data_IF_312474058927
#
_entry.id   IF_312474058927
#
_cell.length_a   1.000
_cell.length_b   1.000
_cell.length_c   1.000
_cell.angle_alpha   90.00
_cell.angle_beta   90.00
_cell.angle_gamma   90.00
#
_symmetry.space_group_name_H-M   'P 1'
#
loop_
_entity.id
_entity.type
_entity.pdbx_description
1 polymer ?
#
# COMPACT_ATOMS: atom_id res chain seq x y z
N UNK A 1 7.02 -15.95 16.84
CA UNK A 1 7.73 -16.58 15.17
C UNK A 1 8.98 -15.75 14.92
N UNK A 2 9.82 -16.09 14.21
CA UNK A 2 11.04 -15.07 13.54
C UNK A 2 10.95 -15.75 12.10
N UNK A 3 10.18 -15.33 11.14
CA UNK A 3 10.04 -15.14 10.25
C UNK A 3 10.95 -13.69 9.55
N UNK A 4 11.93 -14.06 8.74
CA UNK A 4 12.84 -13.18 7.60
C UNK A 4 12.25 -12.67 6.58
N UNK A 5 12.60 -11.36 6.07
CA UNK A 5 12.17 -10.81 5.16
C UNK A 5 12.21 -11.79 3.51
N UNK A 6 13.83 -12.66 4.17
CA UNK A 6 14.38 -13.02 3.13
C UNK A 6 13.01 -14.48 2.77
N UNK A 7 12.75 -15.26 3.74
CA UNK A 7 11.35 -15.90 3.57
C UNK A 7 10.16 -16.02 3.10
N UNK A 8 9.84 -14.58 3.29
CA UNK A 8 8.60 -13.94 2.69
C UNK A 8 9.20 -13.27 1.34
N UNK A 9 10.19 -12.79 0.95
CA UNK A 9 10.63 -12.93 -0.33
C UNK A 9 10.54 -14.25 -1.06
N UNK A 10 11.32 -15.28 -0.59
CA UNK A 10 11.19 -17.07 -1.58
C UNK A 10 9.42 -17.20 -1.51
N UNK A 11 8.64 -17.50 -0.10
CA UNK A 11 7.30 -17.88 -0.84
C UNK A 11 6.72 -16.53 -1.60
N UNK A 12 7.17 -15.64 -1.41
CA UNK A 12 6.38 -13.97 -2.44
C UNK A 12 6.66 -14.72 -4.39
N UNK A 13 8.22 -15.15 -4.73
CA UNK A 13 8.71 -15.53 -6.03
C UNK A 13 8.10 -16.73 -6.60
N UNK A 14 8.51 -17.77 -5.42
CA UNK A 14 7.77 -19.28 -5.60
C UNK A 14 6.22 -19.33 -5.40
N UNK A 15 5.22 -18.77 -5.60
CA UNK A 15 4.13 -18.76 -5.30
C UNK A 15 2.88 -17.84 -5.92
N UNK A 16 4.21 -17.29 -6.90
CA UNK A 16 3.10 -16.28 -7.84
C UNK A 16 2.91 -14.73 -7.64
N UNK A 17 3.22 -14.00 -6.80
CA UNK A 17 2.70 -13.24 -5.77
C UNK A 17 3.50 -11.94 -6.51
N UNK A 18 5.22 -11.86 -6.06
CA UNK A 18 5.64 -11.14 -7.05
C UNK A 18 6.85 -11.81 -7.85
N UNK A 19 7.48 -11.11 -8.89
CA UNK A 19 8.48 -11.19 -9.31
C UNK A 19 9.51 -9.96 -9.95
N UNK A 20 10.67 -10.00 -10.10
CA UNK A 20 11.72 -9.07 -10.52
C UNK A 20 11.03 -8.75 -11.64
N UNK A 21 10.87 -7.31 -11.97
CA UNK A 21 10.83 -6.62 -13.35
C UNK A 21 11.84 -6.97 -14.08
N UNK A 22 11.33 -7.33 -14.87
CA UNK A 22 12.13 -7.26 -16.15
C UNK A 22 12.79 -8.42 -16.28
N UNK A 23 13.07 -9.84 -15.25
CA UNK A 23 13.81 -10.14 -14.91
C UNK A 23 15.15 -11.31 -16.14
N UNK A 24 14.13 -11.58 -17.52
CA UNK A 24 14.59 -12.10 -18.18
C UNK A 24 15.79 -11.31 -19.26
N UNK A 25 16.04 -10.05 -18.46
CA UNK A 25 17.05 -8.70 -19.21
C UNK A 25 18.02 -8.64 -18.23
N UNK A 26 18.20 -9.17 -16.81
CA UNK A 26 18.59 -8.95 -15.46
C UNK A 26 17.75 -8.49 -14.53
N UNK A 27 16.65 -7.77 -14.59
CA UNK A 27 16.07 -7.10 -13.94
C UNK A 27 16.22 -5.82 -13.77
N UNK A 28 15.60 -4.94 -13.26
CA UNK A 28 15.83 -3.39 -13.09
C UNK A 28 15.85 -3.18 -11.58
N UNK A 29 16.80 -2.78 -10.66
CA UNK A 29 16.83 -2.73 -9.70
C UNK A 29 15.78 -2.13 -9.02
N UNK A 30 14.91 -2.90 -7.86
CA UNK A 30 13.92 -2.52 -7.16
C UNK A 30 13.02 -2.01 -8.07
N UNK A 31 12.35 -2.87 -9.06
CA UNK A 31 11.35 -2.87 -9.68
C UNK A 31 10.64 -4.07 -9.95
N UNK A 32 9.16 -4.24 -9.72
CA UNK A 32 8.48 -5.62 -9.50
C UNK A 32 7.37 -5.38 -9.90
N UNK A 33 7.35 -7.13 -10.52
CA UNK A 33 6.07 -7.10 -10.90
C UNK A 33 5.04 -8.08 -10.22
N UNK A 34 4.03 -7.68 -10.07
CA UNK A 34 2.56 -8.35 -9.41
C UNK A 34 2.57 -9.67 -10.39
N UNK A 35 2.79 -10.92 -9.45
CA UNK A 35 2.04 -12.33 -10.60
C UNK A 35 1.02 -12.52 -10.20
N UNK A 36 0.36 -13.66 -10.99
CA UNK A 36 -0.88 -14.07 -10.96
C UNK A 36 -1.67 -14.35 -9.74
N UNK A 37 -0.93 -14.44 -8.90
CA UNK A 37 -1.51 -14.41 -7.10
C UNK A 37 -1.59 -13.16 -6.81
N UNK A 38 -0.46 -12.56 -6.96
CA UNK A 38 -0.27 -11.64 -6.11
C UNK A 38 -0.76 -10.31 -6.53
N UNK A 39 -1.35 -9.96 -8.14
CA UNK A 39 -2.44 -8.84 -8.65
C UNK A 39 -3.50 -9.58 -8.33
N UNK A 40 -3.99 -10.38 -7.78
CA UNK A 40 -5.62 -10.68 -7.09
C UNK A 40 -5.43 -10.30 -5.58
N UNK A 41 -4.41 -10.50 -5.13
CA UNK A 41 -4.12 -10.30 -3.11
C UNK A 41 -4.39 -8.30 -3.16
N UNK A 42 -3.44 -7.36 -4.35
CA UNK A 42 -3.40 -6.81 -4.53
C UNK A 42 -4.60 -5.37 -4.94
N UNK A 43 -5.40 -6.57 -5.78
CA UNK A 43 -6.69 -6.06 -6.19
C UNK A 43 -7.93 -6.05 -4.89
N UNK A 44 -7.78 -7.25 -4.30
CA UNK A 44 -8.85 -7.42 -3.13
C UNK A 44 -8.75 -6.55 -2.10
N UNK A 45 -7.09 -5.95 -2.02
CA UNK A 45 -6.76 -4.94 -0.79
C UNK A 45 -7.35 -3.76 -1.33
N UNK A 46 -7.57 -3.31 -2.38
CA UNK A 46 -8.04 -2.10 -3.07
C UNK A 46 -9.34 -2.22 -3.13
N UNK A 47 -9.67 -3.33 -3.42
CA UNK A 47 -11.44 -3.23 -3.84
C UNK A 47 -12.17 -3.06 -2.40
N UNK A 48 -11.27 -3.83 -0.99
CA UNK A 48 -11.70 -3.99 0.12
C UNK A 48 -11.65 -2.08 0.64
N UNK A 49 -10.27 -1.58 0.46
CA UNK A 49 -10.32 0.25 0.95
C UNK A 49 -11.31 0.89 0.05
N UNK A 50 -12.08 0.60 -1.52
CA UNK A 50 -12.64 1.30 -1.74
C UNK A 50 -14.02 1.50 -1.59
N UNK A 51 -14.60 -0.12 -1.13
CA UNK A 51 -15.53 -0.24 -0.95
C UNK A 51 -15.82 0.66 0.72
N UNK A 52 -14.64 0.38 1.91
CA UNK A 52 -15.09 1.19 2.69
C UNK A 52 -15.06 2.50 2.82
N UNK A 53 -14.12 3.09 2.17
CA UNK A 53 -13.50 4.20 2.33
C UNK A 53 -14.64 5.15 1.06
N UNK A 54 -14.64 4.78 0.31
CA UNK A 54 -15.78 5.70 -0.70
C UNK A 54 -17.69 4.76 -1.05
N UNK A 55 -17.73 3.70 -0.84
CA UNK A 55 -19.02 3.35 -1.36
C UNK A 55 -19.79 3.19 -0.11
N UNK A 56 -19.52 2.79 1.34
CA UNK A 56 -20.21 2.31 2.35
C UNK A 56 -20.09 3.91 2.78
N UNK A 57 -19.24 4.98 2.77
CA UNK A 57 -19.06 6.32 2.71
C UNK A 57 -20.48 7.14 2.47
N UNK A 58 -21.02 7.88 3.57
CA UNK A 58 -22.28 8.64 3.03
C UNK A 58 -21.60 10.32 2.70
N UNK A 59 -20.01 10.28 2.92
CA UNK A 59 -19.92 11.55 2.54
C UNK A 59 -18.69 11.54 1.72
N UNK A 60 -18.36 10.41 1.10
CA UNK A 60 -17.13 10.22 -0.27
C UNK A 60 -17.68 10.08 -1.41
N UNK A 61 -16.79 10.07 -2.45
CA UNK A 61 -16.68 9.88 -3.87
C UNK A 61 -16.03 9.74 -4.59
N UNK A 62 -15.39 8.91 -5.23
CA UNK A 62 -14.19 8.77 -6.09
C UNK A 62 -13.55 9.52 -7.21
N UNK A 63 -12.46 9.59 -7.75
CA UNK A 63 -12.11 9.98 -9.11
C UNK A 63 -11.35 9.14 -9.45
N UNK A 64 -10.48 9.55 -10.59
CA UNK A 64 -9.46 8.56 -11.25
C UNK A 64 -8.93 9.59 -12.28
N UNK A 65 -8.50 10.40 -11.88
CA UNK A 65 -7.42 11.74 -12.60
C UNK A 65 -6.05 11.11 -13.03
N UNK A 66 -5.67 12.24 -14.50
CA UNK A 66 -4.68 11.86 -15.31
C UNK A 66 -3.18 11.65 -14.38
N UNK A 67 -2.26 10.69 -14.34
CA UNK A 67 -1.27 10.86 -14.15
C UNK A 67 -0.19 11.90 -15.00
N UNK A 68 -0.23 12.42 -16.05
CA UNK A 68 0.38 13.38 -16.91
C UNK A 68 -0.45 14.71 -16.51
N UNK A 69 -0.18 15.50 -15.47
CA UNK A 69 -1.20 16.67 -15.25
C UNK A 69 -0.61 18.35 -15.92
N UNK A 70 -0.67 19.31 -16.22
CA UNK A 70 -0.33 20.57 -16.19
C UNK A 70 0.61 20.99 -15.46
N UNK A 71 2.43 21.51 -15.51
CA UNK A 71 3.11 21.42 -15.12
C UNK A 71 2.92 22.60 -13.87
N UNK A 72 2.08 23.51 -13.59
CA UNK A 72 1.59 24.48 -12.81
C UNK A 72 0.74 23.89 -11.62
N UNK A 73 0.75 22.75 -11.72
CA UNK A 73 -0.37 22.36 -10.53
C UNK A 73 1.52 21.33 -9.65
N UNK A 74 2.09 21.08 -10.11
CA UNK A 74 3.52 21.20 -9.03
C UNK A 74 4.38 22.36 -9.11
N UNK A 75 4.18 23.57 -9.59
CA UNK A 75 4.73 24.50 -9.14
C UNK A 75 3.81 25.09 -7.56
N UNK A 76 2.36 25.10 -8.12
CA UNK A 76 1.41 24.87 -6.64
C UNK A 76 1.87 24.63 -5.78
N UNK A 77 1.94 23.48 -6.02
CA UNK A 77 1.86 22.55 -4.75
C UNK A 77 3.15 22.61 -4.14
N UNK A 78 4.36 23.07 -4.64
CA UNK A 78 5.64 23.18 -4.18
C UNK A 78 6.40 21.96 -4.63
N UNK A 79 5.86 21.06 -5.22
CA UNK A 79 7.01 19.90 -5.70
C UNK A 79 8.02 19.98 -6.49
N UNK A 80 8.04 20.57 -7.36
CA UNK A 80 9.53 21.26 -8.49
C UNK A 80 10.47 21.91 -7.78
N UNK A 81 9.85 22.81 -6.90
CA UNK A 81 10.88 23.57 -5.77
C UNK A 81 11.81 22.86 -4.69
N UNK A 82 10.23 21.97 -4.14
CA UNK A 82 11.03 21.64 -2.50
C UNK A 82 10.72 20.19 -2.17
N UNK A 83 10.23 18.95 -3.27
CA UNK A 83 10.24 17.61 -3.07
C UNK A 83 11.74 17.10 -3.31
N UNK A 84 12.64 17.33 -2.63
CA UNK A 84 13.74 16.83 -3.10
C UNK A 84 14.37 16.11 -1.64
N UNK A 85 14.99 15.16 -1.79
CA UNK A 85 16.07 14.65 -0.62
C UNK A 85 17.65 15.00 -0.74
N UNK A 86 18.31 14.94 0.24
CA UNK A 86 19.96 15.65 0.66
C UNK A 86 20.17 14.47 0.01
N UNK A 87 21.11 14.41 -1.00
CA UNK A 87 22.02 13.58 -1.73
C UNK A 87 23.30 13.54 -1.45
N UNK A 88 24.47 12.73 -1.12
CA UNK A 88 25.45 12.24 -0.99
C UNK A 88 26.51 11.70 -1.90
N UNK A 89 27.33 11.70 -2.55
CA UNK A 89 28.35 10.28 -3.09
C UNK A 89 29.26 10.04 -2.07
N UNK A 90 29.70 8.55 -1.89
CA UNK A 90 30.73 8.47 -1.50
C UNK A 90 31.87 8.59 -2.69
N UNK A 91 33.13 9.28 -2.38
CA UNK A 91 34.23 9.44 -3.17
C UNK A 91 34.96 8.18 -3.50
N UNK A 92 34.85 6.94 -2.33
CA UNK A 92 35.48 5.68 -2.89
C UNK A 92 34.53 4.57 -3.21
N UNK A 93 33.57 4.66 -3.51
CA UNK A 93 33.02 3.67 -4.36
C UNK A 93 31.44 3.95 -5.27
N UNK A 94 31.76 5.32 -5.19
CA UNK A 94 30.68 6.19 -6.29
C UNK A 94 29.00 5.73 -6.24
N UNK A 95 29.10 4.98 -4.66
CA UNK A 95 27.45 4.52 -4.34
C UNK A 95 27.02 5.58 -3.97
N UNK A 96 25.60 6.27 -3.88
CA UNK A 96 24.95 7.66 -3.38
C UNK A 96 23.64 7.02 -2.06
N UNK A 97 23.66 8.32 -1.21
CA UNK A 97 22.95 7.90 -0.02
C UNK A 97 22.14 9.40 0.09
N UNK A 98 21.18 8.97 0.98
CA UNK A 98 20.85 9.92 1.38
C UNK A 98 21.29 10.65 2.71
N UNK A 99 21.73 11.72 3.35
CA UNK A 99 22.57 11.89 4.54
C UNK A 99 21.85 11.86 5.74
N UNK A 100 20.41 12.39 5.70
CA UNK A 100 19.29 12.08 6.66
C UNK A 100 19.49 11.06 7.10
N UNK A 101 19.27 9.70 6.06
CA UNK A 101 19.29 7.84 6.62
C UNK A 101 20.86 8.01 7.20
N UNK A 102 21.66 7.87 6.29
CA UNK A 102 22.89 7.93 6.94
C UNK A 102 23.21 8.33 8.22
N UNK A 103 22.54 9.12 8.67
CA UNK A 103 22.64 9.48 10.40
C UNK A 103 21.84 8.90 11.29
N UNK A 104 20.50 8.92 10.63
CA UNK A 104 19.60 7.94 11.41
C UNK A 104 19.89 6.65 11.48
N UNK A 105 20.21 6.20 10.90
CA UNK A 105 21.24 4.82 11.01
C UNK A 105 22.18 4.24 11.65
N UNK A 106 23.08 5.14 11.56
CA UNK A 106 24.26 5.59 12.50
C UNK A 106 24.03 5.79 13.95
N UNK A 107 22.93 6.58 14.03
CA UNK A 107 22.43 7.05 15.08
C UNK A 107 21.83 5.90 16.24
N UNK A 108 20.89 4.98 15.39
CA UNK A 108 20.57 4.11 15.79
C UNK A 108 21.16 3.08 16.30
N UNK A 109 22.28 2.66 15.34
CA UNK A 109 23.14 1.53 15.43
C UNK A 109 24.40 1.72 16.60
N UNK A 110 24.51 3.21 16.78
CA UNK A 110 25.44 3.48 18.44
C UNK A 110 24.38 4.19 19.37
N UNK A 111 23.22 4.05 19.51
CA UNK A 111 22.53 4.11 20.50
C UNK A 111 22.68 5.32 20.68
N UNK A 112 22.90 6.50 19.86
CA UNK A 112 22.91 8.22 20.11
C UNK A 112 21.23 8.83 20.06
N UNK A 113 21.51 9.24 20.90
CA UNK A 113 19.62 10.13 20.78
C UNK A 113 20.15 11.72 20.28
N UNK A 114 19.41 12.25 19.27
CA UNK A 114 19.64 12.75 18.51
C UNK A 114 18.63 13.81 18.97
N UNK A 115 18.83 15.24 19.44
CA UNK A 115 18.32 16.69 19.34
C UNK A 115 16.78 16.72 18.85
N UNK A 116 16.69 16.67 17.38
CA UNK A 116 15.37 16.35 16.76
C UNK A 116 15.69 15.56 15.46
N UNK A 117 14.72 15.75 14.94
CA UNK A 117 14.40 14.62 13.22
C UNK A 117 15.80 15.42 12.90
N UNK A 118 16.32 14.47 12.05
CA UNK A 118 16.74 14.85 11.06
C UNK A 118 16.79 15.57 10.06
N UNK A 119 15.32 15.66 9.33
CA UNK A 119 14.60 15.52 8.12
C UNK A 119 14.68 17.23 8.45
N UNK A 120 14.42 18.16 9.35
CA UNK A 120 14.81 19.26 9.75
C UNK A 120 16.20 20.16 10.00
N UNK A 121 17.01 19.30 9.84
CA UNK A 121 18.40 19.96 9.93
C UNK A 121 18.81 20.25 8.76
N UNK A 122 19.81 21.61 8.17
CA UNK A 122 20.25 22.10 7.08
C UNK A 122 21.36 21.18 6.62
N UNK A 123 21.80 21.40 5.66
CA UNK A 123 22.78 20.43 4.60
C UNK A 123 24.55 20.85 5.58
N UNK A 124 24.51 21.71 6.23
CA UNK A 124 25.67 22.10 6.77
C UNK A 124 25.30 21.28 7.87
N UNK A 125 24.59 21.03 8.61
CA UNK A 125 24.45 20.47 10.17
C UNK A 125 24.33 18.72 9.84
N UNK A 126 23.78 18.36 9.05
CA UNK A 126 24.31 16.96 8.61
C UNK A 126 26.21 16.91 7.86
N UNK A 127 26.43 17.38 7.42
CA UNK A 127 27.74 17.38 6.75
C UNK A 127 28.62 17.13 7.85
N UNK A 128 28.44 18.49 8.91
CA UNK A 128 29.35 18.62 10.36
C UNK A 128 28.82 17.32 10.93
N UNK A 129 27.79 16.47 11.32
CA UNK A 129 27.81 15.51 11.97
C UNK A 129 28.40 14.04 11.23
N UNK A 130 28.06 13.75 10.12
CA UNK A 130 28.87 12.84 8.91
C UNK A 130 30.64 12.92 9.59
N UNK A 131 31.03 14.14 9.35
CA UNK A 131 31.96 14.64 9.65
C UNK A 131 33.00 13.96 10.97
N UNK A 132 32.22 14.96 11.75
CA UNK A 132 32.32 14.97 13.17
C UNK A 132 32.65 13.67 13.97
N UNK A 133 31.05 12.56 13.70
CA UNK A 133 31.30 11.69 14.64
C UNK A 133 31.57 10.40 13.33
N UNK A 134 32.71 10.70 12.56
CA UNK A 134 33.49 9.98 11.39
C UNK A 134 32.46 8.37 11.47
N UNK A 135 30.99 8.99 10.36
CA UNK A 135 30.46 7.90 9.98
C UNK A 135 31.18 7.76 8.73
N UNK A 136 30.89 6.18 8.46
CA UNK A 136 31.89 5.55 7.88
C UNK A 136 30.92 5.17 6.02
N UNK A 137 31.42 5.19 5.05
CA UNK A 137 30.17 4.75 3.81
C UNK A 137 29.95 3.17 4.16
N UNK A 138 28.43 2.79 4.27
CA UNK A 138 28.15 1.76 4.04
C UNK A 138 28.58 0.68 3.35
N UNK A 139 29.25 1.03 2.22
CA UNK A 139 29.55 0.16 1.16
C UNK A 139 30.90 -0.50 1.15
N UNK A 140 31.80 0.34 1.39
CA UNK A 140 33.02 0.15 1.33
C UNK A 140 33.92 1.11 2.95
N UNK A 141 33.46 1.69 3.64
CA UNK A 141 34.04 1.93 4.83
C UNK A 141 35.16 2.91 5.14
N UNK A 142 34.76 3.21 3.93
CA UNK A 142 35.51 5.09 3.74
C UNK A 142 34.54 6.19 4.00
N UNK A 143 35.52 7.29 4.95
CA UNK A 143 34.74 8.40 5.50
C UNK A 143 34.76 9.76 4.07
N UNK A 144 35.13 9.18 3.22
CA UNK A 144 35.28 10.58 1.82
C UNK A 144 33.82 10.39 1.01
N UNK A 145 32.91 11.63 1.51
CA UNK A 145 31.91 12.28 0.76
C UNK A 145 31.66 13.03 0.22
N UNK A 146 30.86 13.56 -1.24
CA UNK A 146 30.70 15.06 -1.70
C UNK A 146 29.85 15.60 -0.54
N UNK A 147 29.98 16.86 -1.18
CA UNK A 147 29.18 17.93 -0.44
C UNK A 147 27.77 17.09 -0.82
N UNK A 148 26.50 17.57 -0.02
CA UNK A 148 25.22 17.33 0.28
C UNK A 148 24.69 18.62 -1.00
N UNK A 149 23.56 17.93 -1.88
CA UNK A 149 23.02 18.60 -3.15
C UNK A 149 21.81 18.27 -2.71
N UNK A 150 20.71 18.82 -2.95
CA UNK A 150 19.29 18.55 -3.61
C UNK A 150 18.91 17.67 -3.98
N UNK A 151 18.19 16.75 -4.22
CA UNK A 151 18.05 15.71 -5.64
C UNK A 151 16.27 15.68 -5.60
N UNK A 152 15.89 16.32 -6.59
CA UNK A 152 14.44 16.32 -6.61
C UNK A 152 13.70 14.86 -7.44
N UNK A 153 12.96 14.44 -6.68
CA UNK A 153 12.78 12.97 -6.70
C UNK A 153 11.31 12.77 -7.90
N UNK A 154 11.26 14.02 -8.17
CA UNK A 154 10.18 13.93 -9.39
C UNK A 154 10.77 13.71 -10.85
N UNK A 155 9.94 12.55 -11.37
CA UNK A 155 10.23 11.74 -12.51
C UNK A 155 10.01 13.07 -14.10
N UNK A 156 10.78 13.11 -14.54
CA UNK A 156 10.86 13.97 -16.00
C UNK A 156 9.99 13.57 -17.11
N UNK A 157 9.48 14.32 -17.76
CA UNK A 157 9.32 13.14 -19.30
C UNK A 157 9.24 14.15 -20.38
N UNK A 158 8.92 14.14 -21.84
CA UNK A 158 8.54 15.05 -22.52
C UNK A 158 7.15 15.04 -22.95
N UNK A 159 6.29 15.81 -23.59
CA UNK A 159 4.89 15.77 -24.45
C UNK A 159 5.62 16.59 -26.06
N UNK A 160 5.19 15.75 -26.96
CA UNK A 160 5.42 15.66 -28.26
C UNK A 160 6.99 15.34 -28.41
N UNK A 161 7.27 16.16 -29.73
CA UNK A 161 8.81 15.81 -30.74
C UNK A 161 9.84 16.24 -30.20
N UNK A 162 9.85 17.21 -28.95
CA UNK A 162 11.61 17.83 -28.95
C UNK A 162 10.73 17.83 -26.98
N UNK A 163 12.24 17.80 -26.54
CA UNK A 163 12.99 17.62 -25.18
C UNK A 163 13.57 18.65 -24.86
N UNK A 164 12.28 20.10 -24.42
CA UNK A 164 12.79 21.14 -24.18
C UNK A 164 11.63 21.67 -23.06
N UNK A 165 12.01 22.58 -22.07
CA UNK A 165 11.66 23.55 -21.17
C UNK A 165 10.04 23.43 -21.48
N UNK A 166 9.75 23.76 -22.64
CA UNK A 166 8.22 24.30 -23.00
C UNK A 166 7.35 22.43 -22.67
N UNK A 167 7.90 21.55 -23.37
CA UNK A 167 7.21 20.41 -23.69
C UNK A 167 7.91 19.29 -22.56
N UNK A 168 8.19 19.97 -21.10
CA UNK A 168 8.62 19.13 -19.94
C UNK A 168 7.39 18.71 -19.03
N UNK A 169 6.91 17.82 -19.33
CA UNK A 169 6.10 16.97 -17.85
C UNK A 169 6.32 16.09 -16.76
N UNK A 170 5.59 15.89 -15.87
CA UNK A 170 6.16 14.88 -14.78
C UNK A 170 5.36 13.80 -14.66
N UNK A 171 5.52 13.18 -14.39
CA UNK A 171 5.24 11.94 -13.70
C UNK A 171 4.40 11.96 -12.21
N UNK A 172 3.07 11.90 -12.10
CA UNK A 172 2.77 12.18 -10.32
C UNK A 172 3.77 11.65 -9.27
N UNK A 173 4.32 12.81 -8.47
CA UNK A 173 4.45 12.05 -7.32
C UNK A 173 3.71 11.24 -6.12
N UNK A 174 1.98 11.65 -5.83
CA UNK A 174 1.46 11.48 -5.39
C UNK A 174 0.15 11.78 -6.11
N UNK A 175 -1.08 11.21 -5.73
CA UNK A 175 -2.73 11.45 -6.22
C UNK A 175 -3.37 12.90 -5.73
N UNK A 176 -3.03 13.26 -4.36
CA UNK A 176 -3.45 14.07 -3.62
C UNK A 176 -3.69 15.51 -4.62
N UNK A 177 -3.02 16.19 -5.63
CA UNK A 177 -2.97 17.02 -6.28
C UNK A 177 -3.98 17.18 -7.54
N UNK A 178 -4.27 16.13 -7.78
CA UNK A 178 -5.32 15.41 -9.08
C UNK A 178 -6.59 15.33 -8.26
N UNK A 179 -6.68 15.41 -7.42
CA UNK A 179 -7.92 15.30 -6.36
C UNK A 179 -8.07 17.16 -6.14
N UNK A 180 -7.17 17.87 -5.77
CA UNK A 180 -7.43 19.45 -5.49
C UNK A 180 -7.98 19.97 -6.42
N UNK A 181 -7.17 20.13 -7.83
CA UNK A 181 -7.70 20.36 -9.12
C UNK A 181 -8.96 20.24 -9.59
N UNK A 182 -9.39 18.90 -9.03
CA UNK A 182 -10.65 18.79 -9.48
C UNK A 182 -11.64 18.86 -8.25
N UNK A 183 -11.46 19.86 -7.38
CA UNK A 183 -12.52 19.33 -6.10
C UNK A 183 -13.30 20.26 -6.73
N UNK A 184 -13.64 21.61 -7.52
CA UNK A 184 -14.53 22.26 -7.62
C UNK A 184 -15.54 21.66 -8.57
N UNK A 185 -15.22 20.84 -9.69
CA UNK A 185 -16.14 19.77 -10.30
C UNK A 185 -16.74 18.68 -9.96
N UNK A 186 -15.64 18.25 -8.62
CA UNK A 186 -16.57 16.98 -8.31
C UNK A 186 -17.45 17.46 -7.05
N UNK A 187 -17.23 18.58 -6.44
CA UNK A 187 -18.15 19.03 -5.58
C UNK A 187 -19.57 19.60 -6.33
N UNK A 188 -19.58 20.57 -7.62
CA UNK A 188 -20.51 20.80 -8.35
C UNK A 188 -21.53 19.44 -9.07
N UNK A 189 -20.47 18.52 -9.54
CA UNK A 189 -21.13 17.35 -10.25
C UNK A 189 -21.92 16.32 -9.16
N UNK A 190 -21.23 16.04 -8.01
CA UNK A 190 -21.44 14.92 -7.35
C UNK A 190 -22.79 16.08 -6.03
N UNK A 191 -22.80 17.00 -6.28
CA UNK A 191 -23.41 18.03 -5.41
C UNK A 191 -23.42 17.62 -3.70
N UNK A 192 -22.18 17.45 -3.02
CA UNK A 192 -21.50 17.04 -1.81
C UNK A 192 -21.72 18.64 -1.23
N UNK A 193 -22.40 18.67 0.01
CA UNK A 193 -21.79 19.63 1.03
C UNK A 193 -20.58 19.28 1.96
N UNK A 194 -19.97 20.08 2.27
CA UNK A 194 -19.01 20.28 3.35
C UNK A 194 -19.43 20.00 4.91
N UNK A 195 -18.94 18.43 5.27
CA UNK A 195 -17.55 17.78 5.57
C UNK A 195 -17.81 17.02 3.95
N UNK A 196 -16.95 16.75 3.38
CA UNK A 196 -17.14 15.12 2.36
C UNK A 196 -15.88 15.00 1.47
N UNK A 197 -15.35 13.65 0.98
CA UNK A 197 -14.19 13.43 0.53
C UNK A 197 -14.15 13.05 -0.72
N UNK A 198 -12.96 13.13 -1.27
CA UNK A 198 -12.40 12.41 -2.49
C UNK A 198 -11.45 11.84 -3.03
N UNK A 199 -12.14 10.04 -3.10
CA UNK A 199 -10.94 9.07 -2.78
C UNK A 199 -10.68 9.13 -4.34
N UNK A 200 -8.87 8.65 -4.40
CA UNK A 200 -8.36 7.60 -5.62
C UNK A 200 -7.62 6.82 -5.27
N UNK A 201 -7.29 5.43 -6.74
CA UNK A 201 -6.43 4.84 -6.27
C UNK A 201 -5.86 5.54 -7.50
N UNK A 202 -4.80 5.24 -7.66
CA UNK A 202 -3.71 5.20 -8.77
C UNK A 202 -2.15 5.51 -8.86
N UNK A 203 -1.54 4.96 -9.58
CA UNK A 203 -0.20 5.06 -9.81
C UNK A 203 0.44 6.56 -9.31
N UNK A 204 1.77 6.38 -9.04
CA UNK A 204 2.31 7.54 -8.51
C UNK A 204 3.96 6.78 -8.59
N UNK A 205 5.11 8.03 -9.13
CA UNK A 205 6.50 7.73 -9.12
C UNK A 205 7.12 8.61 -8.46
N UNK A 206 8.05 8.32 -8.07
CA UNK A 206 9.26 8.72 -6.97
C UNK A 206 10.69 8.78 -7.33
N UNK A 207 11.53 9.06 -7.79
CA UNK A 207 13.10 9.10 -8.18
C UNK A 207 13.61 8.69 -6.93
N UNK A 208 13.31 7.83 -5.96
CA UNK A 208 13.86 7.46 -4.71
C UNK A 208 15.29 6.62 -4.87
N UNK A 209 16.16 7.76 -3.96
CA UNK A 209 17.33 7.45 -4.04
C UNK A 209 18.09 5.93 -3.40
N UNK A 210 17.31 5.75 -2.72
CA UNK A 210 17.59 4.28 -1.48
C UNK A 210 16.22 3.61 -2.04
N UNK A 211 15.84 3.20 -2.74
CA UNK A 211 14.98 2.27 -3.12
C UNK A 211 15.30 1.01 -2.39
N UNK A 212 14.33 -0.15 -1.78
CA UNK A 212 14.45 -1.12 -0.78
C UNK A 212 13.81 -1.52 -0.32
N UNK A 213 13.72 -2.96 0.40
CA UNK A 213 12.85 -3.88 1.29
C UNK A 213 12.28 -4.35 0.49
N UNK A 214 12.13 -5.24 -0.26
CA UNK A 214 11.09 -5.49 -1.60
C UNK A 214 10.13 -4.75 -2.18
N UNK A 215 8.80 -4.50 -1.92
CA UNK A 215 7.93 -3.81 -2.22
C UNK A 215 7.65 -2.61 -1.39
N UNK A 216 8.45 -2.45 -0.60
CA UNK A 216 7.80 -1.49 0.38
C UNK A 216 8.51 0.01 0.06
N UNK A 217 9.43 0.21 -0.36
CA UNK A 217 10.07 1.81 -1.38
C UNK A 217 10.32 1.38 -2.56
N UNK A 218 9.30 1.22 -3.65
CA UNK A 218 10.22 1.32 -5.06
C UNK A 218 9.78 2.74 -5.73
N UNK A 219 10.51 2.75 -7.15
CA UNK A 219 10.19 4.15 -7.74
C UNK A 219 8.93 4.49 -8.20
N UNK A 220 8.12 3.18 -8.75
CA UNK A 220 6.57 3.00 -9.18
C UNK A 220 5.86 2.51 -8.14
N UNK A 221 4.76 2.80 -8.00
CA UNK A 221 3.95 2.51 -6.69
C UNK A 221 2.92 2.73 -7.17
N UNK A 222 1.60 2.13 -5.96
CA UNK A 222 0.03 2.56 -6.00
C UNK A 222 -0.69 3.24 -4.57
N UNK A 223 -0.51 4.14 -4.86
CA UNK A 223 -1.43 4.98 -4.13
C UNK A 223 -2.76 4.86 -3.48
N UNK A 224 -3.54 4.64 -2.62
CA UNK A 224 -4.86 5.06 -1.67
C UNK A 224 -5.27 6.00 -0.93
N UNK A 225 -5.56 7.02 -1.87
CA UNK A 225 -5.41 8.80 -0.91
C UNK A 225 -7.16 9.01 -1.10
N UNK A 226 -7.29 9.59 0.14
CA UNK A 226 -8.96 10.04 0.53
C UNK A 226 -8.44 11.31 0.66
N UNK A 227 -8.74 12.50 0.09
CA UNK A 227 -8.84 13.65 0.51
C UNK A 227 -10.19 14.77 1.35
N UNK A 228 -10.34 14.67 2.22
CA UNK A 228 -11.72 14.87 3.22
C UNK A 228 -12.07 16.44 3.40
N UNK A 229 -12.78 17.30 3.08
CA UNK A 229 -13.01 18.55 2.96
C UNK A 229 -13.77 18.74 3.92
N UNK A 230 -13.52 19.53 5.17
CA UNK A 230 -14.15 19.81 6.18
C UNK A 230 -13.94 21.57 6.17
N UNK A 231 -15.22 22.12 6.91
CA UNK A 231 -14.97 23.15 7.94
C UNK A 231 -13.91 23.23 8.84
N UNK A 232 -13.37 24.81 8.65
CA UNK A 232 -12.17 24.74 9.74
C UNK A 232 -12.42 24.72 11.07
N UNK A 233 -11.96 24.82 11.59
CA UNK A 233 -12.00 24.67 13.63
C UNK A 233 -12.75 23.11 13.77
N UNK A 234 -13.06 22.33 12.68
CA UNK A 234 -13.86 21.03 12.77
C UNK A 234 -12.42 19.70 12.67
N UNK A 235 -11.72 20.00 12.16
CA UNK A 235 -10.66 19.74 11.43
C UNK A 235 -9.62 18.70 12.52
N UNK A 236 -9.71 18.89 13.63
CA UNK A 236 -9.03 18.14 14.57
C UNK A 236 -10.07 16.63 15.01
N UNK A 237 -11.40 17.30 15.03
CA UNK A 237 -12.54 16.39 15.50
C UNK A 237 -12.53 14.95 14.00
N UNK A 238 -12.19 15.87 13.07
CA UNK A 238 -12.09 14.65 11.55
C UNK A 238 -10.77 14.46 11.68
N UNK A 239 -9.74 14.69 12.16
CA UNK A 239 -8.77 13.95 11.84
C UNK A 239 -8.78 12.70 13.36
N UNK A 240 -9.00 12.89 14.25
CA UNK A 240 -8.97 11.53 15.01
C UNK A 240 -9.82 10.73 14.85
N UNK A 241 -11.37 11.34 14.13
CA UNK A 241 -12.10 10.33 13.41
C UNK A 241 -11.63 9.22 11.85
N UNK A 242 -10.66 10.03 11.25
CA UNK A 242 -10.46 9.17 10.41
C UNK A 242 -8.93 8.06 10.56
N UNK A 243 -8.02 8.58 11.48
CA UNK A 243 -7.29 7.84 12.29
C UNK A 243 -7.68 6.50 12.74
N UNK A 244 -8.77 7.31 13.62
CA UNK A 244 -9.45 5.28 14.04
C UNK A 244 -10.14 4.59 13.13
N UNK A 245 -10.90 5.23 12.18
CA UNK A 245 -11.58 4.23 10.95
C UNK A 245 -10.26 3.62 10.14
N UNK A 246 -9.09 3.91 9.81
CA UNK A 246 -8.25 3.73 9.41
C UNK A 246 -7.78 2.74 10.34
N UNK A 247 -7.53 2.68 11.28
CA UNK A 247 -6.98 1.10 12.26
C UNK A 247 -7.73 0.37 12.28
N UNK A 248 -9.09 0.68 12.35
CA UNK A 248 -10.17 -0.46 12.63
C UNK A 248 -10.71 -1.29 11.17
N UNK A 249 -10.41 -0.30 9.97
CA UNK A 249 -9.94 -0.77 9.15
C UNK A 249 -9.20 -2.22 8.65
N UNK A 250 -7.40 -1.72 9.34
CA UNK A 250 -6.39 -2.60 9.20
C UNK A 250 -7.04 -3.69 10.01
N UNK A 251 -7.75 -4.00 11.38
CA UNK A 251 -8.06 -4.69 12.41
C UNK A 251 -9.03 -5.61 11.89
N UNK A 252 -10.09 -4.97 11.08
CA UNK A 252 -11.15 -5.93 10.56
C UNK A 252 -10.77 -6.64 9.27
N UNK A 253 -9.49 -6.46 8.59
CA UNK A 253 -9.11 -7.12 7.76
C UNK A 253 -8.40 -7.98 8.39
N UNK A 254 -7.84 -8.38 9.45
CA UNK A 254 -7.08 -9.36 10.05
C UNK A 254 -5.51 -9.20 10.37
N UNK A 255 -5.58 -7.95 10.65
CA UNK A 255 -4.03 -7.33 11.23
C UNK A 255 -4.14 -7.80 12.29
N UNK A 256 -3.17 -7.84 13.08
CA UNK A 256 -2.87 -8.41 14.61
C UNK A 256 -2.46 -6.77 15.15
N UNK A 257 -3.08 -6.72 16.47
CA UNK A 257 -2.90 -5.29 17.00
C UNK A 257 -1.45 -5.36 17.47
N UNK A 258 -0.80 -6.08 17.83
CA UNK A 258 0.44 -6.17 18.16
C UNK A 258 1.61 -6.01 17.19
N UNK A 259 1.26 -5.71 16.16
CA UNK A 259 2.07 -5.79 14.79
C UNK A 259 1.45 -4.01 14.25
N UNK A 260 0.80 -2.95 15.24
CA UNK A 260 0.45 -1.99 14.77
C UNK A 260 0.49 -1.10 15.68
N UNK A 261 1.20 -0.07 14.97
CA UNK A 261 1.48 0.92 16.17
C UNK A 261 0.89 2.40 15.68
N UNK A 262 0.11 3.57 16.60
CA UNK A 262 0.04 5.07 15.88
C UNK A 262 1.17 5.94 16.44
N UNK A 263 1.71 6.55 15.33
CA UNK A 263 2.80 7.56 15.92
C UNK A 263 3.08 9.02 15.61
N UNK A 264 2.19 9.43 16.36
CA UNK A 264 2.13 11.07 16.27
C UNK A 264 3.50 11.87 16.17
N UNK A 265 3.29 12.68 14.69
CA UNK A 265 4.51 13.50 14.70
C UNK A 265 4.88 14.74 15.60
N UNK A 266 6.07 14.82 15.70
CA UNK A 266 6.45 16.06 16.86
C UNK A 266 6.35 17.26 15.95
N UNK A 267 6.26 18.67 16.58
CA UNK A 267 6.04 19.33 15.68
C UNK A 267 7.17 20.27 15.03
N UNK A 268 8.28 19.68 15.21
CA UNK A 268 9.18 19.71 14.71
C UNK A 268 9.26 18.78 13.07
N UNK A 269 8.90 17.64 13.43
CA UNK A 269 8.61 16.56 12.30
C UNK A 269 7.69 17.43 11.21
N UNK A 270 6.77 18.23 11.84
CA UNK A 270 5.65 18.75 10.78
C UNK A 270 6.07 18.94 9.23
N UNK A 271 5.20 18.75 8.68
CA UNK A 271 5.90 19.30 6.83
C UNK A 271 4.79 20.67 7.00
N UNK A 272 5.38 21.76 6.75
CA UNK A 272 5.08 23.05 6.46
C UNK A 272 3.58 23.15 6.44
N UNK A 273 3.04 22.17 5.49
CA UNK A 273 1.45 22.42 5.79
C UNK A 273 0.67 21.91 6.42
N UNK A 274 1.09 21.02 7.41
CA UNK A 274 0.66 20.16 8.52
C UNK A 274 -0.18 20.70 9.94
N UNK A 275 -1.23 20.90 10.19
CA UNK A 275 -1.52 21.37 11.80
C UNK A 275 -1.29 19.83 12.44
N UNK A 276 -1.18 18.94 11.95
CA UNK A 276 -0.99 17.16 12.71
C UNK A 276 -1.29 16.24 11.84
N UNK A 277 0.06 15.29 12.33
CA UNK A 277 0.56 14.47 10.98
C UNK A 277 0.13 13.04 12.22
N UNK A 278 -0.29 11.59 12.03
CA UNK A 278 0.13 10.57 12.52
C UNK A 278 0.21 9.51 11.28
N UNK A 279 1.29 8.45 11.33
CA UNK A 279 1.79 7.63 11.12
C UNK A 279 1.21 6.17 11.54
N UNK A 280 0.57 5.41 10.71
CA UNK A 280 0.33 4.17 11.03
C UNK A 280 1.46 3.74 10.46
N UNK A 281 2.24 2.77 11.76
CA UNK A 281 3.04 1.88 10.83
C UNK A 281 2.65 -0.07 11.44
N UNK A 282 3.52 -0.73 10.53
CA UNK A 282 3.31 -2.56 10.89
C UNK A 282 4.63 -2.66 11.06
N UNK A 283 4.78 -3.60 12.08
CA UNK A 283 5.61 -4.19 12.51
C UNK A 283 6.84 -5.22 11.27
N UNK A 284 7.49 -4.97 10.35
CA UNK A 284 7.81 -5.76 9.34
C UNK A 284 9.26 -6.71 10.08
N UNK A 285 9.62 -7.39 9.43
CA UNK A 285 10.55 -8.07 9.68
C UNK A 285 12.09 -7.77 9.50
N UNK A 286 11.90 -6.42 8.81
CA UNK A 286 13.30 -5.32 8.92
C UNK A 286 12.96 -4.05 10.18
N UNK A 287 12.05 -3.93 11.11
CA UNK A 287 11.49 -2.95 11.35
C UNK A 287 10.15 -2.03 11.25
N UNK A 288 9.41 -1.55 11.86
CA UNK A 288 8.61 -0.86 12.03
C UNK A 288 8.41 0.08 10.71
N UNK A 289 7.51 -0.10 10.09
CA UNK A 289 7.57 0.90 8.54
C UNK A 289 6.15 1.58 8.40
N UNK A 290 6.31 2.75 7.95
CA UNK A 290 4.70 3.13 7.63
C UNK A 290 4.08 2.84 6.80
N UNK A 291 2.94 2.63 6.79
CA UNK A 291 1.79 1.82 6.28
C UNK A 291 0.59 2.82 5.61
N UNK A 292 0.62 4.00 6.61
CA UNK A 292 -0.74 5.41 6.16
C UNK A 292 0.22 6.41 6.96
N UNK A 293 0.42 7.58 6.12
CA UNK A 293 -0.12 8.69 6.80
C UNK A 293 -0.99 9.51 6.87
N UNK A 294 -1.67 10.18 8.14
CA UNK A 294 -2.61 10.63 8.12
C UNK A 294 -2.53 11.63 8.38
N UNK A 295 -2.64 12.98 7.78
CA UNK A 295 -2.23 14.61 8.31
C UNK A 295 -3.47 15.12 7.86
N UNK A 296 -3.67 16.60 8.81
CA UNK A 296 -4.12 17.86 8.83
C UNK A 296 -3.65 18.77 7.66
N UNK A 297 -4.01 18.64 6.52
CA UNK A 297 -3.18 19.74 5.45
C UNK A 297 -3.81 21.07 5.86
N UNK A 298 -4.51 21.36 6.71
CA UNK A 298 -5.15 22.67 6.80
C UNK A 298 -6.16 23.16 4.98
N UNK A 299 -5.74 24.31 4.53
CA UNK A 299 -6.18 24.80 3.64
C UNK A 299 -4.96 25.25 2.45
N UNK A 300 -3.82 24.18 2.85
CA UNK A 300 -2.82 25.10 2.06
C UNK A 300 -3.20 24.71 0.60
N UNK A 301 -3.42 23.53 0.76
CA UNK A 301 -3.46 22.82 -1.16
C UNK A 301 -4.45 23.64 -2.23
N UNK A 302 -5.80 23.88 -1.51
CA UNK A 302 -6.57 24.58 -2.12
C UNK A 302 -6.24 26.38 -2.42
N UNK A 303 -5.68 26.53 -1.41
CA UNK A 303 -4.96 27.94 -1.15
C UNK A 303 -4.03 28.24 -1.99
N UNK A 304 -3.49 27.25 -1.92
CA UNK A 304 -1.59 27.48 -3.07
C UNK A 304 -2.86 27.37 -4.66
N UNK A 305 -3.25 26.51 -5.01
CA UNK A 305 -3.93 26.08 -6.47
C UNK A 305 -4.58 27.56 -6.76
N UNK A 306 -5.43 28.43 -5.56
CA UNK A 306 -6.30 29.52 -6.04
C UNK A 306 -5.10 30.44 -6.18
N UNK A 307 -4.09 30.78 -5.51
CA UNK A 307 -3.11 31.68 -5.71
C UNK A 307 -2.73 31.63 -7.20
N UNK A 308 -2.18 30.33 -7.34
CA UNK A 308 -1.04 29.87 -8.58
C UNK A 308 -2.10 30.16 -9.86
N UNK A 309 -3.41 29.26 -10.20
CA UNK A 309 -4.35 29.51 -11.18
C UNK A 309 -5.38 30.73 -11.29
N UNK A 310 -5.26 31.28 -10.16
CA UNK A 310 -6.72 32.28 -9.83
C UNK A 310 -7.60 32.34 -10.08
N UNK A 311 -7.99 30.57 -9.97
CA UNK A 311 -9.21 30.18 -9.58
C UNK A 311 -9.94 30.09 -8.39
N UNK A 312 -11.39 30.64 -7.89
CA UNK A 312 -11.26 30.37 -6.74
C UNK A 312 -12.17 29.33 -6.30
N UNK A 313 -11.30 28.35 -5.21
CA UNK A 313 -11.22 27.21 -4.45
C UNK A 313 -12.12 27.18 -3.20
N UNK A 314 -12.53 28.37 -2.79
CA UNK A 314 -13.68 28.61 -1.90
C UNK A 314 -14.92 27.85 -1.80
N UNK A 315 -15.48 27.23 -0.57
CA UNK A 315 -16.75 26.27 -0.54
C UNK A 315 -17.90 27.92 0.16
N UNK A 316 -18.76 27.82 -0.60
CA UNK A 316 -20.31 28.43 -0.03
C UNK A 316 -20.96 27.38 0.71
N UNK A 317 -21.31 27.97 1.66
CA UNK A 317 -21.78 27.07 2.69
C UNK A 317 -23.53 27.91 2.89
N UNK A 318 -24.37 27.15 2.06
CA UNK A 318 -25.61 28.09 1.99
C UNK A 318 -26.56 27.67 3.38
N UNK A 319 -26.22 26.99 4.79
CA UNK A 319 -26.87 27.37 5.84
C UNK A 319 -26.42 28.03 6.55
N UNK A 320 -25.40 28.21 7.03
CA UNK A 320 -24.52 29.57 7.43
C UNK A 320 -24.34 30.59 7.02
N UNK A 321 -24.54 30.84 5.38
CA UNK A 321 -24.09 32.01 4.72
C UNK A 321 -22.78 32.29 4.63
N UNK A 322 -21.69 31.40 4.64
CA UNK A 322 -20.31 31.61 4.92
C UNK A 322 -19.65 31.52 3.92
N UNK A 323 -18.47 32.36 3.53
CA UNK A 323 -17.68 31.29 2.45
C UNK A 323 -16.45 31.18 3.18
N UNK A 324 -15.60 29.71 2.98
CA UNK A 324 -14.19 29.72 3.25
C UNK A 324 -13.52 29.11 2.32
N UNK A 325 -12.44 28.39 2.19
CA UNK A 325 -11.83 27.54 1.58
C UNK A 325 -11.61 26.18 2.99
N UNK A 326 -12.23 25.12 2.64
CA UNK A 326 -11.81 23.96 2.88
C UNK A 326 -10.64 23.61 3.65
N UNK A 327 -10.59 22.99 4.89
CA UNK A 327 -9.50 22.16 5.05
C UNK A 327 -9.97 20.83 5.10
N UNK A 328 -8.45 20.53 4.89
CA UNK A 328 -8.38 18.68 4.46
C UNK A 328 -7.65 17.65 4.98
N UNK A 329 -8.11 16.89 5.52
CA UNK A 329 -7.93 15.35 6.37
C UNK A 329 -7.58 14.29 5.46
N UNK A 330 -6.44 13.97 5.13
CA UNK A 330 -5.60 13.08 4.16
C UNK A 330 -5.64 11.61 4.80
N UNK A 331 -6.14 10.91 4.76
CA UNK A 331 -5.57 9.66 4.86
C UNK A 331 -4.85 9.02 3.44
N UNK A 332 -3.59 9.03 3.67
CA UNK A 332 -2.70 8.35 2.58
C UNK A 332 -2.38 6.54 2.86
N UNK A 333 -2.54 5.92 1.92
CA UNK A 333 -2.07 4.53 2.18
C UNK A 333 -1.33 3.96 0.87
N UNK A 334 0.11 3.66 1.11
CA UNK A 334 0.57 2.92 -0.29
C UNK A 334 0.54 1.52 -0.24
N UNK A 335 -0.59 1.06 -1.69
CA UNK A 335 -1.40 -0.03 -1.88
C UNK A 335 -0.10 -1.13 -1.67
N UNK A 336 1.29 -0.79 -2.19
CA UNK A 336 2.00 -1.66 -2.29
C UNK A 336 2.47 -2.44 -0.89
N UNK A 337 2.84 -1.33 0.17
CA UNK A 337 3.58 -1.40 0.93
C UNK A 337 2.17 -2.15 2.40
N UNK A 338 1.12 -1.65 2.01
CA UNK A 338 0.20 -2.38 2.94
C UNK A 338 -0.18 -3.91 2.77
N UNK A 339 -0.55 -4.11 0.87
CA UNK A 339 -0.24 -5.74 0.20
C UNK A 339 1.08 -7.07 1.22
N UNK A 340 2.11 -5.87 0.95
CA UNK A 340 3.60 -6.48 1.36
C UNK A 340 2.89 -6.50 3.32
N UNK A 341 2.32 -5.64 4.16
CA UNK A 341 2.13 -5.62 5.78
C UNK A 341 1.18 -7.08 5.61
N UNK A 342 -0.09 -7.01 4.87
CA UNK A 342 -1.03 -8.07 5.09
C UNK A 342 -0.24 -9.56 4.50
N UNK A 343 0.48 -9.77 3.47
CA UNK A 343 1.32 -10.82 3.10
C UNK A 343 2.24 -11.26 4.57
N UNK A 344 2.91 -10.14 5.46
CA UNK A 344 3.86 -10.45 6.20
C UNK A 344 2.90 -11.03 7.41
N UNK A 345 1.88 -10.33 7.65
CA UNK A 345 1.04 -10.91 8.61
C UNK A 345 0.52 -12.11 8.55
N UNK A 346 0.21 -12.41 7.31
CA UNK A 346 -0.52 -13.42 6.75
C UNK A 346 0.43 -14.94 7.16
N UNK A 347 1.80 -14.58 7.24
CA UNK A 347 2.72 -15.88 7.11
C UNK A 347 3.04 -16.72 8.58
N UNK A 348 2.37 -18.00 8.35
CA UNK A 348 3.52 -18.54 9.65
C UNK A 348 3.57 -20.04 8.94
N UNK A 349 4.35 -20.68 9.68
CA UNK A 349 5.06 -21.80 9.49
C UNK A 349 4.43 -23.18 10.72
N UNK A 350 3.56 -23.74 10.70
CA UNK A 350 2.94 -24.66 12.05
C UNK A 350 3.41 -26.43 11.94
N UNK A 351 4.01 -26.70 13.15
CA UNK A 351 4.29 -28.05 13.02
C UNK A 351 3.21 -29.04 13.50
N UNK A 352 2.86 -29.88 12.84
CA UNK A 352 1.63 -30.63 13.07
C UNK A 352 2.03 -31.72 13.91
N UNK A 353 0.85 -32.35 14.00
CA UNK A 353 1.05 -33.72 14.92
C UNK A 353 1.98 -34.87 13.88
N UNK A 354 2.99 -35.85 14.36
CA UNK A 354 3.88 -36.24 13.46
C UNK A 354 4.79 -35.14 13.00
N UNK A 355 5.05 -34.14 13.08
CA UNK A 355 6.91 -33.86 13.15
C UNK A 355 6.59 -33.10 11.99
N UNK A 356 5.50 -33.18 11.04
CA UNK A 356 4.94 -32.64 9.22
C UNK A 356 5.16 -30.71 9.23
N UNK A 357 5.29 -30.43 8.61
CA UNK A 357 5.85 -29.24 8.66
C UNK A 357 4.95 -28.25 8.05
N UNK A 358 3.68 -27.21 8.21
CA UNK A 358 3.12 -26.26 6.68
C UNK A 358 3.47 -25.12 6.56
N UNK A 359 3.54 -24.60 5.68
CA UNK A 359 3.83 -22.89 5.44
C UNK A 359 1.90 -22.68 5.10
N UNK A 360 2.11 -21.83 5.66
CA UNK A 360 0.48 -21.10 5.58
C UNK A 360 0.50 -19.76 5.48
N UNK A 361 -0.56 -19.32 4.58
CA UNK A 361 -0.87 -17.83 4.75
C UNK A 361 -2.42 -17.68 5.56
N UNK A 362 -2.56 -17.20 6.20
CA UNK A 362 -4.00 -16.59 7.10
C UNK A 362 -3.99 -15.34 6.38
N UNK A 363 -4.51 -15.56 5.21
CA UNK A 363 -5.71 -14.31 4.84
C UNK A 363 -6.69 -13.95 5.38
N UNK A 364 -7.22 -13.10 5.82
CA UNK A 364 -8.75 -12.37 5.94
C UNK A 364 -9.37 -13.48 4.73
N UNK A 365 -10.78 -13.83 4.49
CA UNK A 365 -11.11 -14.62 3.42
C UNK A 365 -11.70 -13.46 2.54
N UNK A 366 -11.48 -12.37 2.78
CA UNK A 366 -12.16 -11.23 1.85
C UNK A 366 -10.50 -10.72 0.68
N UNK A 367 -9.92 -10.86 1.69
CA UNK A 367 -8.42 -10.52 0.96
C UNK A 367 -7.81 -11.54 0.34
N UNK A 368 -8.25 -13.06 0.59
CA UNK A 368 -7.21 -14.13 -0.05
C UNK A 368 -7.42 -14.10 -1.81
N UNK A 369 -6.32 -14.27 -2.41
CA UNK A 369 -6.26 -14.38 -3.76
C UNK A 369 -7.10 -15.20 -3.91
N UNK A 370 -6.76 -16.36 -4.01
CA UNK A 370 -7.94 -17.62 -4.51
C UNK A 370 -9.07 -17.74 -3.21
N UNK A 371 -10.02 -17.80 -3.63
CA UNK A 371 -11.13 -17.77 -2.61
C UNK A 371 -11.53 -19.43 -2.40
N UNK A 372 -11.79 -20.47 -3.07
CA UNK A 372 -11.49 -21.47 -3.46
C UNK A 372 -11.26 -22.33 -4.03
N UNK A 373 -10.66 -23.24 -3.25
CA UNK A 373 -9.95 -24.67 -4.35
C UNK A 373 -10.72 -25.77 -4.59
N UNK A 374 -11.05 -26.00 -5.58
CA UNK A 374 -11.47 -27.20 -6.21
C UNK A 374 -11.02 -28.73 -6.79
N UNK A 375 -11.03 -29.77 -6.10
CA UNK A 375 -9.62 -30.41 -6.01
C UNK A 375 -10.36 -32.00 -5.90
N UNK A 376 -10.45 -32.52 -7.03
CA UNK A 376 -10.76 -33.94 -7.44
C UNK A 376 -10.16 -34.73 -6.65
N UNK A 377 -10.72 -35.56 -5.78
CA UNK A 377 -9.73 -36.96 -5.15
C UNK A 377 -8.51 -37.52 -6.19
N UNK A 378 -9.52 -37.72 -7.00
CA UNK A 378 -8.74 -38.68 -8.25
C UNK A 378 -9.26 -38.11 -9.90
N UNK A 379 -8.12 -38.31 -10.47
CA UNK A 379 -8.71 -37.89 -12.02
C UNK A 379 -10.36 -38.74 -12.61
N UNK A 380 -10.24 -39.76 -11.95
CA UNK A 380 -11.52 -40.16 -12.27
C UNK A 380 -12.99 -39.20 -12.39
N UNK A 381 -12.36 -38.43 -11.28
CA UNK A 381 -13.83 -37.19 -10.73
C UNK A 381 -13.43 -36.25 -11.59
N UNK A 382 -12.79 -35.94 -12.45
CA UNK A 382 -12.51 -34.57 -12.72
C UNK A 382 -13.44 -33.91 -13.50
N UNK A 383 -14.07 -34.83 -14.13
CA UNK A 383 -15.56 -33.71 -14.43
C UNK A 383 -16.44 -33.49 -13.95
N UNK A 384 -17.15 -34.24 -12.30
CA UNK A 384 -17.81 -33.22 -11.70
C UNK A 384 -16.82 -32.38 -10.93
N UNK A 385 -15.89 -32.46 -10.33
CA UNK A 385 -14.90 -31.23 -9.66
C UNK A 385 -15.02 -29.88 -10.66
N UNK A 386 -14.88 -30.27 -12.37
CA UNK A 386 -14.73 -29.24 -13.46
C UNK A 386 -16.17 -28.20 -12.92
N UNK A 387 -17.09 -29.17 -13.36
CA UNK A 387 -18.48 -28.15 -13.46
C UNK A 387 -18.36 -27.36 -12.00
N UNK A 388 -18.25 -27.85 -11.11
CA UNK A 388 -18.28 -27.30 -9.44
C UNK A 388 -17.35 -26.07 -9.77
N UNK A 389 -16.18 -26.35 -10.36
CA UNK A 389 -15.31 -25.02 -10.24
C UNK A 389 -15.83 -24.25 -11.50
N UNK A 390 -16.63 -24.44 -12.15
CA UNK A 390 -17.22 -23.13 -13.62
C UNK A 390 -18.22 -22.63 -13.07
N UNK A 391 -18.82 -23.34 -11.86
CA UNK A 391 -20.39 -23.09 -11.57
C UNK A 391 -19.99 -21.98 -10.51
N UNK A 392 -19.02 -21.58 -9.52
CA UNK A 392 -18.49 -21.05 -8.70
C UNK A 392 -17.41 -19.72 -8.93
N UNK A 393 -16.79 -20.21 -9.83
CA UNK A 393 -16.05 -19.20 -11.16
C UNK A 393 -16.51 -18.07 -11.17
N UNK A 394 -18.11 -18.09 -11.66
CA UNK A 394 -18.93 -16.96 -12.07
C UNK A 394 -19.00 -16.12 -10.88
N UNK A 395 -18.61 -16.67 -9.29
CA UNK A 395 -19.11 -15.71 -8.59
C UNK A 395 -17.54 -15.22 -7.95
N UNK A 396 -16.75 -16.18 -7.55
CA UNK A 396 -15.39 -16.01 -7.02
C UNK A 396 -14.26 -16.40 -7.72
N UNK A 397 -12.97 -15.70 -7.29
CA UNK A 397 -11.96 -16.37 -7.85
C UNK A 397 -11.33 -17.37 -7.53
N UNK A 398 -11.43 -18.88 -8.39
CA UNK A 398 -11.55 -20.20 -7.75
C UNK A 398 -10.28 -20.95 -8.62
N UNK A 399 -9.41 -21.81 -8.13
CA UNK A 399 -9.04 -22.76 -9.15
C UNK A 399 -9.15 -24.00 -8.65
N UNK A 400 -8.52 -24.78 -9.90
CA UNK A 400 -8.57 -26.04 -10.22
C UNK A 400 -7.64 -26.78 -9.92
N UNK A 401 -6.96 -27.57 -9.23
CA UNK A 401 -5.87 -28.38 -9.25
C UNK A 401 -6.36 -29.83 -9.09
N UNK A 402 -5.20 -30.59 -10.26
CA UNK A 402 -5.87 -32.26 -10.54
C UNK A 402 -4.51 -33.02 -10.08
N UNK A 403 -3.45 -31.90 -9.71
CA UNK A 403 -2.14 -32.71 -10.42
C UNK A 403 -1.37 -33.05 -8.92
N UNK A 404 -0.77 -34.27 -8.68
CA UNK A 404 -0.26 -35.29 -7.50
C UNK A 404 -0.98 -35.68 -6.30
N UNK A 405 -0.59 -35.47 -5.64
CA UNK A 405 -1.86 -36.42 -4.09
C UNK A 405 -2.25 -35.40 -3.61
N UNK A 406 -3.52 -35.18 -3.16
CA UNK A 406 -5.18 -34.74 -2.44
C UNK A 406 -3.86 -33.61 -1.56
N UNK A 407 -3.05 -34.39 -0.46
CA UNK A 407 -2.44 -33.69 0.86
C UNK A 407 -1.59 -32.38 0.26
N UNK A 408 -0.66 -32.79 -1.11
CA UNK A 408 0.05 -31.42 -1.88
C UNK A 408 -0.56 -30.77 -2.19
N UNK A 409 -1.66 -30.84 -2.82
CA UNK A 409 -3.03 -29.81 -3.39
C UNK A 409 -3.22 -29.02 -2.11
N UNK A 410 -3.40 -29.58 -1.27
CA UNK A 410 -3.76 -28.77 -0.07
C UNK A 410 -2.54 -27.94 0.09
N UNK A 411 -1.36 -28.43 0.85
CA UNK A 411 -0.31 -27.69 1.00
C UNK A 411 -0.26 -26.68 -0.15
N UNK A 412 -0.17 -26.75 -1.25
CA UNK A 412 -0.25 -25.81 -2.43
C UNK A 412 -1.28 -24.72 -2.14
N UNK A 413 -2.41 -24.90 -1.84
CA UNK A 413 -3.44 -23.70 -1.79
C UNK A 413 -3.10 -23.33 -0.14
N UNK A 414 -3.12 -23.93 0.82
CA UNK A 414 -2.48 -22.96 1.92
C UNK A 414 -1.61 -22.32 2.16
N UNK A 415 -0.35 -22.70 1.15
CA UNK A 415 1.10 -21.84 1.07
C UNK A 415 0.66 -20.51 0.10
N UNK A 416 -0.64 -20.46 -0.75
CA UNK A 416 -1.34 -19.16 -1.11
C UNK A 416 -2.62 -18.75 -0.34
N UNK A 417 -2.82 -19.02 0.55
CA UNK A 417 -3.64 -18.25 1.83
C UNK A 417 -5.37 -18.99 1.24
N UNK A 418 -5.73 -20.01 0.89
CA UNK A 418 -6.86 -20.10 -0.32
C UNK A 418 -7.80 -20.30 1.28
N UNK A 419 -9.01 -19.37 0.90
CA UNK A 419 -9.81 -19.96 2.77
C UNK A 419 -10.26 -21.23 2.64
N UNK A 420 -11.02 -21.81 1.65
CA UNK A 420 -11.48 -22.69 1.35
C UNK A 420 -11.33 -23.90 -0.08
N UNK A 421 -10.76 -25.10 0.55
CA UNK A 421 -10.94 -26.24 -0.23
C UNK A 421 -11.97 -27.14 -0.78
N UNK A 422 -12.82 -27.46 -1.31
CA UNK A 422 -13.49 -28.02 -2.20
C UNK A 422 -13.02 -29.89 -2.42
N UNK A 423 -13.44 -30.60 -1.78
CA UNK A 423 -12.76 -32.20 -2.02
C UNK A 423 -14.04 -32.64 -3.28
N UNK A 424 -14.09 -32.67 -4.30
CA UNK A 424 -15.09 -34.00 -4.88
C UNK A 424 -14.60 -34.92 -4.92
N UNK A 425 -15.03 -36.21 -4.36
CA UNK A 425 -14.49 -37.44 -4.04
C UNK A 425 -16.03 -38.53 -4.97
N UNK A 426 -15.55 -39.90 -4.55
CA UNK A 426 -16.22 -41.03 -4.71
C UNK A 426 -17.72 -40.69 -4.69
N UNK A 427 -18.11 -40.66 -3.03
CA UNK A 427 -19.48 -40.44 -2.45
C UNK A 427 -20.10 -39.36 -3.04
N UNK A 428 -19.38 -38.37 -3.54
CA UNK A 428 -20.19 -36.99 -4.50
C UNK A 428 -20.86 -37.60 -5.54
N UNK A 429 -21.03 -38.47 -6.15
CA UNK A 429 -21.35 -38.65 -7.17
C UNK A 429 -22.62 -39.95 -7.21
N UNK A 430 -22.64 -40.16 -5.60
CA UNK A 430 -24.06 -40.77 -4.92
C UNK A 430 -24.40 -40.09 -3.85
N UNK A 431 -24.43 -39.12 -3.11
CA UNK A 431 -24.87 -38.35 -1.92
C UNK A 431 -25.09 -36.89 -2.79
N UNK A 432 -24.86 -36.18 -3.75
CA UNK A 432 -24.75 -34.69 -4.37
C UNK A 432 -23.51 -34.05 -3.27
N UNK A 433 -22.85 -34.09 -2.93
CA UNK A 433 -22.16 -33.36 -2.20
C UNK A 433 -20.52 -33.42 -1.86
N UNK A 434 -19.88 -32.43 -1.33
CA UNK A 434 -18.63 -32.14 -1.35
C UNK A 434 -18.04 -31.65 -0.03
N UNK A 435 -16.76 -32.72 -0.09
CA UNK A 435 -16.16 -32.22 1.42
C UNK A 435 -15.65 -31.12 1.37
N UNK A 436 -15.95 -29.63 1.97
CA UNK A 436 -15.54 -28.43 2.38
C UNK A 436 -14.23 -28.22 3.84
N UNK A 437 -13.09 -28.11 3.28
CA UNK A 437 -11.82 -28.01 4.28
C UNK A 437 -11.65 -26.41 4.19
N UNK A 438 -11.76 -26.10 5.88
CA UNK A 438 -11.25 -25.06 5.99
C UNK A 438 -9.93 -25.15 6.06
N UNK A 439 -8.84 -23.77 5.85
CA UNK A 439 -7.53 -23.75 5.92
C UNK A 439 -6.88 -23.31 7.27
N UNK A 440 -7.64 -22.09 8.16
CA UNK A 440 -7.02 -22.69 9.27
C UNK A 440 -7.43 -23.39 10.67
N UNK A 441 -8.28 -24.06 10.70
CA UNK A 441 -8.92 -24.89 11.49
C UNK A 441 -8.62 -26.42 11.19
N UNK A 442 -8.03 -26.97 9.60
CA UNK A 442 -8.28 -27.58 8.41
C UNK A 442 -9.28 -28.79 8.75
N UNK A 443 -10.62 -28.13 9.62
CA UNK A 443 -11.89 -29.32 9.68
C UNK A 443 -12.10 -29.42 8.47
N UNK A 444 -13.07 -30.34 7.98
CA UNK A 444 -13.98 -30.78 7.37
C UNK A 444 -15.09 -30.91 7.67
N UNK A 445 -16.27 -30.52 6.19
CA UNK A 445 -17.44 -31.06 6.79
C UNK A 445 -18.19 -31.15 5.33
N UNK A 446 -19.05 -32.06 5.33
CA UNK A 446 -19.85 -32.53 4.12
C UNK A 446 -21.09 -31.52 3.60
N UNK A 447 -20.78 -30.76 2.26
CA UNK A 447 -22.02 -29.93 1.99
C UNK A 447 -22.70 -29.69 0.78
N UNK A 448 -23.81 -29.93 0.43
CA UNK A 448 -24.69 -30.39 -0.59
C UNK A 448 -23.95 -29.41 -1.82
N UNK A 449 -23.81 -29.98 -3.52
CA UNK A 449 -23.18 -29.14 -4.52
C UNK A 449 -24.12 -28.23 -4.42
N UNK A 450 -25.26 -28.14 -4.05
CA UNK A 450 -26.87 -27.29 -4.69
C UNK A 450 -26.68 -26.10 -3.47
N UNK A 451 -26.09 -26.23 -2.71
CA UNK A 451 -25.81 -25.34 -1.63
C UNK A 451 -24.89 -24.52 -1.31
N UNK A 452 -23.39 -24.89 -2.23
CA UNK A 452 -22.37 -24.38 -2.09
C UNK A 452 -22.74 -22.95 -2.31
N UNK A 453 -22.52 -22.07 -3.20
CA UNK A 453 -23.11 -20.93 -4.02
C UNK A 453 -23.81 -19.97 -2.22
N UNK A 454 -24.95 -20.73 -1.85
CA UNK A 454 -25.62 -20.28 -0.40
C UNK A 454 -24.14 -20.02 0.70
N UNK A 455 -24.22 -21.06 0.62
CA UNK A 455 -22.47 -21.42 1.79
C UNK A 455 -21.44 -20.87 2.06
N UNK A 456 -21.29 -20.28 0.63
CA UNK A 456 -19.98 -19.28 0.38
C UNK A 456 -20.26 -17.60 0.54
N UNK A 457 -21.47 -17.48 0.37
CA UNK A 457 -22.35 -16.51 -0.32
C UNK A 457 -21.54 -14.75 1.21
N UNK A 458 -21.58 -15.26 2.34
CA UNK A 458 -20.91 -14.22 3.07
C UNK A 458 -19.60 -14.37 3.77
N UNK A 459 -19.16 -15.54 3.42
CA UNK A 459 -17.94 -15.81 3.83
C UNK A 459 -16.64 -14.99 3.03
N UNK A 460 -16.59 -14.26 2.29
CA UNK A 460 -15.92 -13.63 1.39
C UNK A 460 -15.72 -12.05 1.55
N UNK A 461 -16.55 -11.42 2.60
CA UNK A 461 -17.23 -10.38 3.06
C UNK A 461 -16.35 -9.91 4.27
N UNK A 462 -16.61 -8.65 4.66
CA UNK A 462 -15.58 -8.16 5.97
C UNK A 462 -16.53 -6.71 6.45
#
# INVERSE_FOLDING_TARGET
MEYTMDKIVALAKNRGFVYPGSEIYGGLANTWDYGNIGVELKNNVKKAWWQKFVQESPYNVGVDCAILMNSQTWVASGHIGSFSDPLMDCKGCHERFRADKLIEDFAAEKGITLESSVDGWSHKQMEDFIRDNGIPCPTCGKHNFTDIRQFNLMFKTFQGVTEDAKNTVYLRPENAQGIFVNFKNVQRTSRKKVPFGIGQIGKSFRNEITPGNFTFRTREFEQMELEFFCKPDTDLEWFAYWKQYCIDWLKKLGMKEEMLRARDHDKEELSFYSKATTDLEFLFPFGWGELWGIADRTNYDLSRHQEVSGEDMSYFDDEMKEKYIPYVIEPSLGADRVTLAFLCNAYDEEELEGGDKRTVLHFHPALAPVKIGVLPLSKKLAEGAEKIHAELATYWNCEYDDRGAIGKRYRRQDEIGTPYCITYDFDSETDGAVTVRDRDTMSQERVKIADLRNYFMDKFTF
#
